data_IF_726122049055
#
_entry.id   IF_726122049055
#
_cell.length_a   1.000
_cell.length_b   1.000
_cell.length_c   1.000
_cell.angle_alpha   90.00
_cell.angle_beta   90.00
_cell.angle_gamma   90.00
#
_symmetry.space_group_name_H-M   'P 1'
#
loop_
_entity.id
_entity.type
_entity.pdbx_description
1 polymer ?
#
# COMPACT_ATOMS: atom_id res chain seq x y z
N UNK A 1 -10.73 -15.17 -7.36
CA UNK A 1 -10.45 -13.99 -8.10
C UNK A 1 -10.60 -13.24 -6.93
N UNK A 2 -10.27 -12.29 -5.74
CA UNK A 2 -10.61 -11.19 -4.85
C UNK A 2 -11.36 -10.36 -5.89
N UNK A 3 -12.50 -9.72 -5.33
CA UNK A 3 -13.14 -8.56 -5.38
C UNK A 3 -12.59 -7.16 -4.78
N UNK A 4 -11.91 -6.18 -5.28
CA UNK A 4 -11.82 -5.17 -4.85
C UNK A 4 -12.59 -4.13 -4.86
N UNK A 5 -13.02 -3.10 -4.31
CA UNK A 5 -13.51 -1.80 -4.15
C UNK A 5 -12.77 -0.66 -3.72
N UNK A 6 -12.48 -0.18 -4.93
CA UNK A 6 -11.64 1.08 -4.13
C UNK A 6 -12.57 2.73 -4.17
N UNK A 7 -12.39 2.76 -2.99
CA UNK A 7 -13.28 3.81 -2.34
C UNK A 7 -13.10 5.41 -2.16
N UNK A 8 -13.36 6.30 -3.25
CA UNK A 8 -13.12 7.53 -3.39
C UNK A 8 -13.30 8.53 -3.06
N UNK A 9 -12.83 9.59 -1.77
CA UNK A 9 -13.25 10.40 -1.32
C UNK A 9 -12.22 11.83 -1.30
N UNK A 10 -13.42 12.46 -2.39
CA UNK A 10 -12.62 14.12 -3.03
C UNK A 10 -13.15 14.16 -4.49
N UNK A 11 -12.98 15.68 -4.82
CA UNK A 11 -12.70 15.77 -6.44
C UNK A 11 -11.82 14.82 -7.00
N UNK A 12 -11.92 14.13 -8.00
CA UNK A 12 -11.25 13.27 -9.20
C UNK A 12 -10.28 14.05 -9.59
N UNK A 13 -9.05 13.46 -9.22
CA UNK A 13 -7.35 13.45 -9.39
C UNK A 13 -7.24 12.35 -10.39
N UNK A 14 -7.08 12.35 -11.32
CA UNK A 14 -6.63 11.80 -12.35
C UNK A 14 -5.49 10.95 -11.93
N UNK A 15 -4.42 11.49 -11.09
CA UNK A 15 -3.12 10.93 -10.56
C UNK A 15 -3.53 9.26 -9.31
N UNK A 16 -4.90 9.79 -8.69
CA UNK A 16 -5.14 8.82 -7.77
C UNK A 16 -5.58 7.34 -8.99
N UNK A 17 -6.16 7.36 -10.20
CA UNK A 17 -6.43 6.40 -10.73
C UNK A 17 -4.84 5.62 -11.42
N UNK A 18 -3.99 6.32 -11.76
CA UNK A 18 -2.86 6.09 -11.76
C UNK A 18 -1.90 5.20 -11.06
N UNK A 19 -2.12 5.31 -10.50
CA UNK A 19 -1.43 4.61 -8.62
C UNK A 19 -2.14 3.92 -8.47
N UNK A 20 -3.44 3.96 -8.50
CA UNK A 20 -4.76 2.31 -8.29
C UNK A 20 -4.35 1.32 -9.68
N UNK A 21 -4.10 1.40 -10.55
CA UNK A 21 -3.52 1.25 -11.62
C UNK A 21 -2.16 0.13 -11.87
N UNK A 22 -1.44 1.06 -11.41
CA UNK A 22 -0.05 0.86 -10.92
C UNK A 22 -0.19 -0.35 -9.74
N UNK A 23 -0.76 -0.13 -8.53
CA UNK A 23 -1.13 -0.93 -7.72
C UNK A 23 -1.50 -2.35 -8.11
N UNK A 24 -2.42 -1.96 -9.28
CA UNK A 24 -3.32 -3.33 -9.45
C UNK A 24 -2.52 -4.27 -10.72
N UNK A 25 -2.12 -3.58 -11.29
CA UNK A 25 -1.43 -4.08 -11.95
C UNK A 25 0.15 -5.19 -11.40
N UNK A 26 0.38 -4.38 -10.42
CA UNK A 26 1.89 -4.99 -9.55
C UNK A 26 1.21 -6.32 -8.95
N UNK A 27 0.26 -5.97 -8.30
CA UNK A 27 -0.67 -7.54 -7.58
C UNK A 27 -1.11 -8.04 -8.66
N UNK A 28 -1.43 -8.35 -9.54
CA UNK A 28 -2.17 -8.79 -10.27
C UNK A 28 -1.49 -9.76 -11.43
N UNK A 29 -0.01 -9.65 -11.11
CA UNK A 29 0.79 -10.24 -11.41
C UNK A 29 0.87 -11.96 -10.83
N UNK A 30 0.85 -11.61 -9.24
CA UNK A 30 1.09 -12.89 -8.49
C UNK A 30 -0.82 -13.44 -8.09
N UNK A 31 -1.46 -12.58 -7.83
CA UNK A 31 -2.88 -12.82 -6.98
C UNK A 31 -3.82 -11.98 -8.02
N UNK A 32 -4.65 -12.95 -8.40
CA UNK A 32 -5.86 -12.23 -9.51
C UNK A 32 -6.71 -11.68 -8.76
N UNK A 33 -7.08 -10.53 -9.33
CA UNK A 33 -7.93 -9.40 -8.49
C UNK A 33 -8.52 -8.92 -9.50
N UNK A 34 -9.86 -8.53 -9.40
CA UNK A 34 -11.05 -7.84 -10.18
C UNK A 34 -11.38 -6.20 -8.84
N UNK A 35 -11.48 -5.30 -9.87
CA UNK A 35 -11.76 -4.14 -9.12
C UNK A 35 -12.98 -3.08 -9.53
N UNK A 36 -13.48 -2.54 -9.12
CA UNK A 36 -14.52 -1.51 -9.14
C UNK A 36 -13.79 -0.07 -8.45
N UNK A 37 -14.47 0.89 -8.89
CA UNK A 37 -14.00 2.00 -8.21
C UNK A 37 -15.04 2.76 -7.79
N UNK A 38 -15.62 3.14 -6.74
CA UNK A 38 -16.52 4.08 -6.74
C UNK A 38 -16.27 5.47 -5.90
N UNK A 39 -16.48 6.68 -5.95
CA UNK A 39 -15.93 7.60 -6.41
C UNK A 39 -17.03 8.76 -5.34
N UNK A 40 -16.75 9.59 -4.08
CA UNK A 40 -17.75 10.25 -3.58
C UNK A 40 -16.87 12.01 -3.66
N UNK A 41 -17.33 13.04 -4.43
CA UNK A 41 -16.90 14.19 -4.48
C UNK A 41 -16.86 14.77 -2.73
N UNK A 42 -17.50 14.82 -1.97
CA UNK A 42 -16.98 14.83 -0.67
C UNK A 42 -16.24 14.70 0.02
N UNK A 43 -15.02 15.44 0.62
CA UNK A 43 -13.57 15.80 1.06
C UNK A 43 -13.94 15.35 2.94
N UNK A 44 -13.21 14.29 2.98
CA UNK A 44 -13.22 13.98 4.51
C UNK A 44 -12.52 14.57 5.65
N UNK A 45 -13.29 15.47 6.72
CA UNK A 45 -12.60 16.28 7.51
C UNK A 45 -11.82 15.64 8.24
N UNK A 46 -10.23 15.48 8.54
CA UNK A 46 -9.27 14.46 8.99
C UNK A 46 -9.65 15.18 10.55
N UNK A 47 -9.12 14.40 11.67
CA UNK A 47 -8.67 14.33 12.93
C UNK A 47 -7.69 14.68 13.18
N UNK A 48 -6.72 15.42 13.99
CA UNK A 48 -5.67 15.44 13.69
C UNK A 48 -5.45 14.70 14.97
N UNK A 49 -4.18 13.52 15.34
CA UNK A 49 -3.94 13.21 16.47
C UNK A 49 -2.05 14.10 16.97
N UNK A 50 -2.40 14.57 18.25
CA UNK A 50 -0.86 15.88 18.30
C UNK A 50 -0.32 14.65 18.61
N UNK A 51 -0.01 13.69 19.72
CA UNK A 51 1.18 12.81 19.59
C UNK A 51 1.76 12.36 18.60
N UNK A 52 1.29 11.48 17.26
CA UNK A 52 1.69 11.31 16.07
C UNK A 52 2.17 12.09 15.40
N UNK A 53 1.90 13.59 15.46
CA UNK A 53 1.44 13.99 14.33
C UNK A 53 1.09 14.21 13.40
N UNK A 54 -0.04 13.54 13.20
CA UNK A 54 -0.68 12.56 12.32
C UNK A 54 -2.01 13.04 11.55
N UNK A 55 -2.52 12.82 10.94
CA UNK A 55 -4.25 12.96 10.34
C UNK A 55 -4.69 11.68 10.05
N UNK A 56 -6.02 11.84 10.63
CA UNK A 56 -7.02 10.26 10.40
C UNK A 56 -8.36 10.66 10.34
N UNK A 57 -9.20 9.73 9.40
CA UNK A 57 -10.28 9.98 9.69
C UNK A 57 -10.96 9.01 9.93
N UNK A 58 -11.96 8.78 11.08
CA UNK A 58 -12.33 8.11 12.27
C UNK A 58 -13.66 7.27 11.31
N UNK A 59 -14.07 6.18 11.63
CA UNK A 59 -14.62 5.22 11.00
C UNK A 59 -16.38 5.96 11.03
N UNK A 60 -16.94 6.82 11.68
CA UNK A 60 -18.09 7.88 11.80
C UNK A 60 -17.91 8.81 10.50
N UNK A 61 -17.01 9.09 10.02
CA UNK A 61 -16.49 9.86 9.04
C UNK A 61 -17.22 9.47 7.71
N UNK A 62 -17.34 8.53 7.94
CA UNK A 62 -17.25 7.11 6.42
C UNK A 62 -19.15 6.26 6.57
N UNK A 63 -19.82 6.35 7.70
CA UNK A 63 -20.78 6.04 8.09
C UNK A 63 -21.87 6.21 6.96
N UNK A 64 -22.01 7.58 6.93
CA UNK A 64 -23.11 8.08 5.80
C UNK A 64 -23.02 7.60 4.60
N UNK A 65 -21.67 6.75 3.89
CA UNK A 65 -21.69 6.91 3.00
C UNK A 65 -21.70 4.78 2.59
N UNK A 66 -21.47 4.12 3.66
CA UNK A 66 -21.27 2.97 3.95
C UNK A 66 -23.03 2.15 2.88
N UNK A 67 -24.09 3.02 3.26
CA UNK A 67 -25.05 2.08 2.32
C UNK A 67 -24.44 2.76 1.02
N UNK A 68 -23.97 3.82 0.57
CA UNK A 68 -24.30 3.64 -0.83
C UNK A 68 -22.62 2.84 -1.79
N UNK A 69 -22.18 2.29 -0.94
CA UNK A 69 -21.50 1.24 -1.48
C UNK A 69 -21.61 -0.32 -1.33
N UNK A 70 -21.68 -1.03 -2.53
CA UNK A 70 -22.34 -2.49 -2.42
C UNK A 70 -21.84 -3.56 -1.81
N UNK A 71 -22.02 -3.86 -0.99
CA UNK A 71 -21.88 -4.88 -0.37
C UNK A 71 -21.59 -5.84 -1.20
N UNK A 72 -20.23 -6.16 -1.84
CA UNK A 72 -20.58 -7.36 -2.86
C UNK A 72 -19.20 -7.54 -2.75
N UNK A 73 -18.13 -6.83 -2.33
CA UNK A 73 -16.58 -6.97 -1.87
C UNK A 73 -16.00 -7.82 -0.67
N UNK A 74 -14.91 -8.57 -1.30
CA UNK A 74 -14.27 -8.97 -0.11
C UNK A 74 -13.21 -8.16 0.40
N UNK A 75 -12.76 -7.03 -0.35
CA UNK A 75 -11.70 -5.63 0.41
C UNK A 75 -12.07 -4.62 0.00
N UNK A 76 -12.22 -3.75 0.96
CA UNK A 76 -12.56 -2.27 0.07
C UNK A 76 -11.38 -1.26 0.46
N UNK A 77 -10.96 -0.55 -0.71
CA UNK A 77 -9.55 0.08 -0.15
C UNK A 77 -10.17 1.79 -0.32
N UNK A 78 -10.09 3.31 0.87
CA UNK A 78 -10.89 4.00 1.38
C UNK A 78 -9.53 4.61 0.86
N UNK A 79 -9.81 5.80 -0.09
CA UNK A 79 -8.92 6.56 -0.45
C UNK A 79 -10.02 8.15 -0.10
N UNK A 80 -8.43 8.96 0.42
CA UNK A 80 -9.42 10.68 0.79
C UNK A 80 -8.38 11.62 0.76
N UNK A 81 -8.65 12.69 0.13
CA UNK A 81 -7.86 13.86 0.71
C UNK A 81 -8.22 14.48 1.85
N UNK A 82 -7.46 15.07 2.34
CA UNK A 82 -7.37 15.53 3.79
C UNK A 82 -7.49 17.46 3.32
N UNK A 83 -8.85 17.82 4.32
CA UNK A 83 -9.21 18.69 3.82
C UNK A 83 -7.95 20.10 4.04
N UNK A 84 -8.53 21.43 3.31
CA UNK A 84 -7.41 22.34 3.40
C UNK A 84 -5.60 22.18 3.01
N UNK A 85 -5.50 20.69 2.57
CA UNK A 85 -3.92 20.08 2.17
C UNK A 85 -4.14 19.93 0.42
N UNK A 86 -3.28 20.56 0.00
CA UNK A 86 -3.05 21.17 -1.34
C UNK A 86 -2.76 19.22 -2.17
N UNK A 87 -2.10 18.28 -1.73
CA UNK A 87 -1.65 17.23 -2.37
C UNK A 87 -1.62 16.00 -1.65
N UNK A 88 -2.64 16.06 -0.17
CA UNK A 88 -2.14 14.65 1.00
C UNK A 88 -3.23 13.71 0.50
N UNK A 89 -3.40 12.79 -0.55
CA UNK A 89 -4.13 11.52 -0.30
C UNK A 89 -3.58 10.54 1.33
N UNK A 90 -4.65 9.85 1.44
CA UNK A 90 -4.21 9.09 2.89
C UNK A 90 -5.44 7.41 2.23
N UNK A 91 -5.33 7.14 2.98
CA UNK A 91 -5.75 5.61 2.62
C UNK A 91 -5.73 4.58 3.64
N UNK A 92 -6.64 3.53 3.44
CA UNK A 92 -6.42 2.48 4.94
C UNK A 92 -7.66 0.92 4.14
N UNK A 93 -7.65 0.20 3.90
CA UNK A 93 -8.58 -0.65 4.02
C UNK A 93 -9.90 -0.87 4.76
N UNK A 94 -10.86 -1.59 4.12
CA UNK A 94 -12.58 -2.17 4.97
C UNK A 94 -12.65 -3.71 4.95
N UNK A 95 -12.71 -4.41 5.66
CA UNK A 95 -13.10 -6.21 5.37
C UNK A 95 -12.89 -6.92 7.01
N UNK A 96 -13.33 -7.94 6.78
CA UNK A 96 -14.61 -8.77 7.64
C UNK A 96 -13.96 -9.37 8.73
N UNK A 97 -12.64 -9.98 9.04
CA UNK A 97 -12.01 -10.69 9.48
C UNK A 97 -10.85 -9.99 11.14
N UNK A 98 -10.31 -9.16 10.32
CA UNK A 98 -8.96 -8.50 11.32
C UNK A 98 -8.71 -6.92 11.04
N UNK A 99 -9.96 -6.53 10.26
CA UNK A 99 -10.24 -5.03 9.44
C UNK A 99 -10.94 -3.78 10.17
N UNK A 100 -12.09 -4.22 9.92
CA UNK A 100 -13.14 -2.66 9.66
C UNK A 100 -14.55 -2.67 10.44
N UNK A 101 -14.55 -4.11 10.51
CA UNK A 101 -16.47 -3.77 11.02
C UNK A 101 -15.81 -3.30 12.64
N UNK A 102 -15.18 -3.16 12.94
CA UNK A 102 -14.60 -2.93 14.31
C UNK A 102 -13.00 -1.87 14.78
N UNK A 103 -12.72 -1.48 13.62
CA UNK A 103 -11.00 -1.08 13.94
C UNK A 103 -11.06 0.31 12.99
N UNK A 104 -11.00 1.16 14.31
CA UNK A 104 -10.73 2.26 13.73
C UNK A 104 -9.78 2.56 12.01
N UNK A 105 -10.36 3.22 10.88
CA UNK A 105 -9.91 3.63 9.62
C UNK A 105 -8.65 4.44 10.24
N UNK A 106 -7.82 3.83 10.75
CA UNK A 106 -6.29 4.33 11.16
C UNK A 106 -5.61 4.43 9.78
N UNK A 107 -5.98 5.31 8.59
CA UNK A 107 -4.62 5.45 7.72
C UNK A 107 -3.68 6.55 8.94
N UNK A 108 -2.22 5.98 9.13
CA UNK A 108 -1.58 6.68 9.09
C UNK A 108 -1.56 7.74 8.25
N UNK A 109 -1.42 9.34 8.07
CA UNK A 109 -1.11 10.40 6.80
C UNK A 109 -0.08 9.24 5.87
N UNK A 110 0.01 9.72 5.07
CA UNK A 110 0.98 9.74 4.31
C UNK A 110 2.44 10.46 4.64
N UNK A 111 3.01 9.92 5.62
CA UNK A 111 3.12 10.78 6.67
C UNK A 111 4.84 11.36 6.30
N UNK A 112 5.17 12.19 6.08
CA UNK A 112 5.76 13.84 6.64
C UNK A 112 5.47 15.12 6.73
N UNK A 113 6.16 16.02 6.99
CA UNK A 113 6.14 17.51 6.46
C UNK A 113 6.65 17.55 4.92
N UNK A 114 6.46 16.37 4.58
CA UNK A 114 7.02 16.68 2.95
C UNK A 114 5.70 16.71 2.19
N UNK A 115 4.48 16.85 2.80
CA UNK A 115 3.50 16.77 1.70
C UNK A 115 3.40 17.74 1.14
N UNK A 116 4.17 18.75 1.97
CA UNK A 116 4.20 19.95 1.36
C UNK A 116 5.35 20.57 0.34
N UNK A 117 6.50 20.19 0.72
CA UNK A 117 7.97 20.66 -0.09
C UNK A 117 8.65 19.69 -0.83
N UNK A 118 8.63 18.38 -0.37
CA UNK A 118 9.85 17.71 -0.94
C UNK A 118 8.92 16.66 -2.01
N UNK A 119 7.88 16.23 -2.34
CA UNK A 119 7.26 14.92 -2.88
C UNK A 119 7.52 15.36 -4.53
N UNK A 120 7.19 16.42 -5.22
CA UNK A 120 7.70 16.14 -6.74
C UNK A 120 6.93 15.25 -7.14
N UNK A 121 7.57 14.69 -8.51
CA UNK A 121 6.54 13.52 -9.32
C UNK A 121 6.91 12.03 -8.07
N UNK A 122 7.34 12.35 -6.99
CA UNK A 122 7.08 11.11 -6.88
C UNK A 122 6.11 10.49 -6.60
N UNK A 123 4.68 11.28 -6.42
CA UNK A 123 3.08 11.17 -6.03
C UNK A 123 2.93 9.49 -6.07
N UNK A 124 3.07 9.65 -7.13
CA UNK A 124 2.50 8.11 -7.95
C UNK A 124 3.04 6.96 -7.14
N UNK A 125 4.64 6.50 -6.82
CA UNK A 125 5.22 6.00 -6.48
C UNK A 125 4.19 5.48 -5.13
N UNK A 126 4.50 6.81 -4.01
CA UNK A 126 4.22 6.63 -2.82
C UNK A 126 2.73 6.13 -2.73
N UNK A 127 1.43 6.53 -3.74
CA UNK A 127 0.17 5.90 -2.93
C UNK A 127 0.05 4.75 -3.71
N UNK A 128 0.82 4.50 -4.91
CA UNK A 128 0.87 2.92 -5.42
C UNK A 128 1.17 1.66 -4.01
N UNK A 129 2.49 2.82 -3.75
CA UNK A 129 3.01 1.66 -2.82
C UNK A 129 2.02 1.71 -1.19
N UNK A 130 1.47 2.44 -0.78
CA UNK A 130 0.86 2.28 0.60
C UNK A 130 -0.54 1.54 -0.43
N UNK A 131 -1.22 1.19 -1.36
CA UNK A 131 -2.57 1.01 -1.67
C UNK A 131 -2.45 -0.53 -2.33
N UNK A 132 -0.87 -0.83 -2.49
CA UNK A 132 -0.30 -2.17 -2.49
C UNK A 132 -0.15 -2.82 -0.99
N UNK A 133 0.63 -1.89 0.12
CA UNK A 133 0.52 -2.37 1.73
C UNK A 133 -0.61 -2.57 2.30
N UNK A 134 -1.53 -2.25 1.68
CA UNK A 134 -3.19 -1.81 2.33
C UNK A 134 -3.65 -3.17 2.06
N UNK A 135 -3.37 -3.54 0.71
CA UNK A 135 -3.58 -4.49 0.37
C UNK A 135 -3.60 -5.81 0.67
N UNK A 136 -2.01 -5.96 1.08
CA UNK A 136 -1.45 -6.97 1.76
C UNK A 136 -1.91 -7.30 2.93
N UNK A 137 -1.79 -6.12 3.79
CA UNK A 137 -2.50 -6.05 5.32
C UNK A 137 -3.92 -6.92 4.87
N UNK A 138 -4.69 -6.93 4.14
CA UNK A 138 -6.29 -6.95 3.85
C UNK A 138 -6.20 -8.76 3.38
N UNK A 139 -4.51 -9.20 2.65
CA UNK A 139 -4.34 -10.41 1.92
C UNK A 139 -4.10 -11.09 3.36
N UNK A 140 -3.50 -10.81 4.46
CA UNK A 140 -2.80 -11.08 4.91
C UNK A 140 -4.24 -11.73 6.33
N UNK A 141 -5.11 -10.82 6.65
CA UNK A 141 -6.38 -10.97 6.93
C UNK A 141 -7.38 -12.08 6.97
N UNK A 142 -7.07 -12.42 4.91
CA UNK A 142 -7.87 -13.24 4.47
C UNK A 142 -6.89 -14.61 4.48
N UNK A 143 -5.78 -14.50 4.87
CA UNK A 143 -5.11 -16.41 4.76
C UNK A 143 -4.55 -16.30 3.36
N UNK A 144 -4.02 -14.99 2.74
CA UNK A 144 -3.57 -15.29 1.29
C UNK A 144 -2.59 -15.26 1.45
N UNK A 145 -2.10 -14.61 2.39
CA UNK A 145 -0.30 -14.38 2.41
C UNK A 145 -0.13 -15.41 3.62
N UNK A 146 1.20 -15.97 3.37
CA UNK A 146 1.76 -17.20 3.88
C UNK A 146 1.99 -16.65 5.10
N UNK A 147 1.78 -16.01 6.24
CA UNK A 147 1.48 -15.58 7.59
C UNK A 147 2.42 -13.93 7.52
N UNK A 148 2.40 -13.68 6.30
CA UNK A 148 3.16 -12.89 5.94
C UNK A 148 2.59 -11.18 6.14
N UNK A 149 2.65 -10.10 5.63
CA UNK A 149 1.51 -9.06 5.81
C UNK A 149 2.74 -7.76 5.43
N UNK A 150 2.22 -6.62 4.79
CA UNK A 150 2.72 -5.71 4.77
C UNK A 150 3.52 -4.27 5.44
N UNK A 151 2.78 -4.90 7.21
CA UNK A 151 4.11 -4.05 7.91
C UNK A 151 5.53 -4.89 7.69
N UNK A 152 5.84 -5.56 7.45
CA UNK A 152 7.23 -6.18 6.95
C UNK A 152 7.83 -5.48 6.45
N UNK A 153 7.40 -4.56 5.58
CA UNK A 153 8.19 -3.70 4.97
C UNK A 153 8.52 -2.71 4.97
N UNK A 154 9.05 -1.92 4.95
CA UNK A 154 9.44 -0.35 5.04
C UNK A 154 8.10 0.74 4.48
N UNK A 155 8.16 0.93 5.38
CA UNK A 155 6.67 2.30 5.32
C UNK A 155 6.90 3.39 4.12
N UNK A 156 8.49 3.87 4.55
CA UNK A 156 8.60 5.13 3.74
C UNK A 156 10.32 4.81 3.54
N UNK A 157 11.04 5.15 2.40
CA UNK A 157 12.85 5.64 2.54
C UNK A 157 13.37 4.83 1.80
N UNK A 158 12.75 3.99 0.77
CA UNK A 158 13.68 3.32 -0.29
C UNK A 158 14.75 4.32 -1.36
N UNK A 159 15.76 4.38 -1.29
CA UNK A 159 16.90 4.59 -2.57
C UNK A 159 16.08 4.66 -3.56
N UNK A 160 15.63 4.06 -4.23
CA UNK A 160 15.06 3.66 -4.97
C UNK A 160 13.55 3.61 -5.28
N UNK A 161 13.06 4.39 -5.43
CA UNK A 161 11.47 4.80 -6.13
C UNK A 161 10.30 3.87 -6.94
N UNK A 162 11.55 3.50 -8.01
CA UNK A 162 10.79 2.35 -8.66
C UNK A 162 10.72 0.94 -8.26
N UNK A 163 11.71 0.42 -7.44
CA UNK A 163 12.34 -1.03 -7.49
C UNK A 163 11.90 -0.95 -6.42
N UNK A 164 12.44 -0.51 -5.33
CA UNK A 164 12.93 -0.97 -3.59
C UNK A 164 11.40 -1.90 -2.42
N UNK A 165 10.30 -0.86 -2.79
CA UNK A 165 9.16 -1.16 -2.82
C UNK A 165 8.89 -2.54 -3.36
N UNK A 166 8.68 -2.03 -4.25
CA UNK A 166 7.74 -4.02 -5.40
C UNK A 166 8.92 -4.89 -4.70
N UNK A 167 10.36 -5.54 -4.94
CA UNK A 167 10.52 -6.43 -4.06
C UNK A 167 10.18 -6.70 -2.61
N UNK A 168 10.28 -5.92 -2.09
CA UNK A 168 9.57 -6.84 -0.21
C UNK A 168 8.10 -6.86 -0.58
N UNK A 169 7.71 -6.26 -1.19
CA UNK A 169 6.02 -6.45 -1.65
C UNK A 169 6.14 -7.54 -2.57
N UNK A 170 6.76 -8.12 -3.40
CA UNK A 170 7.00 -9.76 -3.97
C UNK A 170 7.13 -10.74 -3.03
N UNK A 171 8.16 -10.42 -2.23
CA UNK A 171 8.38 -11.66 -0.92
C UNK A 171 7.37 -11.80 0.13
N UNK A 172 6.18 -11.30 0.06
CA UNK A 172 5.09 -11.27 1.02
C UNK A 172 3.88 -12.23 -0.15
N UNK A 173 3.81 -11.48 -1.39
CA UNK A 173 3.43 -12.41 -2.28
C UNK A 173 3.64 -13.46 -2.69
N UNK A 174 4.85 -14.01 -2.78
CA UNK A 174 5.36 -15.38 -3.72
C UNK A 174 6.00 -16.11 -2.48
N UNK A 175 6.29 -15.95 -1.14
CA UNK A 175 7.06 -16.73 -0.41
C UNK A 175 8.61 -16.55 -0.33
N UNK A 176 8.87 -16.21 -1.45
CA UNK A 176 10.54 -16.19 -2.17
C UNK A 176 11.21 -14.99 -2.27
N UNK A 177 11.79 -14.65 -0.72
CA UNK A 177 12.92 -14.09 -1.21
C UNK A 177 13.53 -14.63 -2.40
N UNK A 178 13.43 -13.20 -3.43
CA UNK A 178 14.72 -13.80 -4.51
C UNK A 178 15.61 -14.80 -3.99
N UNK A 179 16.38 -15.34 -5.15
CA UNK A 179 17.68 -16.13 -4.91
C UNK A 179 18.81 -15.45 -5.29
N UNK A 180 18.94 -13.66 -4.38
CA UNK A 180 20.12 -13.76 -4.24
C UNK A 180 21.00 -13.34 -2.93
N UNK A 181 19.99 -14.46 -2.10
CA UNK A 181 21.58 -14.86 -1.05
C UNK A 181 22.02 -16.29 -1.47
N UNK A 182 20.97 -17.10 -2.48
CA UNK A 182 22.26 -18.57 -3.34
C UNK A 182 23.10 -17.72 -4.08
N UNK A 183 23.08 -16.63 -4.86
CA UNK A 183 23.75 -16.13 -5.72
C UNK A 183 24.84 -15.63 -5.25
N UNK A 184 24.20 -14.49 -4.26
CA UNK A 184 25.75 -14.03 -3.93
C UNK A 184 26.85 -15.01 -3.08
N UNK A 185 26.36 -15.82 -1.90
CA UNK A 185 26.36 -17.08 -1.76
C UNK A 185 27.68 -17.67 -3.20
N UNK A 186 26.62 -17.85 -4.05
CA UNK A 186 27.95 -18.45 -4.91
C UNK A 186 28.78 -17.71 -5.39
N UNK A 187 28.54 -16.33 -5.59
CA UNK A 187 29.17 -15.37 -6.37
C UNK A 187 30.71 -15.36 -5.28
N UNK A 188 30.71 -15.33 -3.66
CA UNK A 188 31.72 -15.50 -2.66
C UNK A 188 32.24 -16.51 -3.10
N UNK A 189 31.55 -17.93 -3.36
CA UNK A 189 32.39 -18.84 -3.36
C UNK A 189 33.58 -19.20 -4.54
N UNK A 190 32.63 -18.58 -5.67
CA UNK A 190 33.60 -18.81 -6.80
C UNK A 190 34.65 -17.73 -6.84
N UNK A 191 34.76 -16.31 -5.89
CA UNK A 191 35.73 -15.54 -5.91
C UNK A 191 36.75 -15.83 -4.96
N UNK A 192 36.25 -17.11 -4.19
CA UNK A 192 37.36 -17.27 -3.16
C UNK A 192 38.48 -18.66 -4.13
N UNK A 193 37.40 -19.38 -4.17
CA UNK A 193 38.50 -20.44 -5.09
C UNK A 193 38.68 -19.67 -6.58
N UNK A 194 38.48 -18.45 -7.32
CA UNK A 194 39.41 -18.03 -8.10
C UNK A 194 40.71 -17.50 -7.50
N UNK A 195 40.80 -17.01 -5.70
CA UNK A 195 41.78 -16.46 -5.06
C UNK A 195 42.64 -17.47 -4.77
N UNK A 196 42.19 -18.36 -4.73
CA UNK A 196 43.03 -19.86 -4.22
C UNK A 196 44.00 -20.22 -5.18
N UNK A 197 43.27 -20.67 -6.48
CA UNK A 197 44.13 -20.85 -7.73
C UNK A 197 44.95 -19.94 -8.16
N UNK A 198 44.63 -18.47 -8.20
CA UNK A 198 45.62 -17.18 -8.24
C UNK A 198 47.24 -17.91 -7.04
N UNK A 199 47.10 -18.47 -5.98
CA UNK A 199 48.26 -18.53 -5.30
C UNK A 199 49.04 -20.04 -5.76
N UNK A 200 48.34 -20.52 -6.54
CA UNK A 200 49.15 -22.21 -6.88
C UNK A 200 49.99 -21.49 -8.77
#
# INVERSE_FOLDING_TARGET
MIKICFVIFGRHDYKLNEAILEAVEFINKYIKIDYEITSFVTEIEPAYWEESNCYFAHSGDFKLFEPLIKDSFEIYVCLWKSKGKVVCWNGGTWGPEYGIKNAWLCSLPYDLSDCYHQVGEQWKYRISQRIVHELLNAFHGLGLTEGRWGEECDEYGFDDPELGWKECYRFILTGQRERDEKKLWLYEILRIFLRLIRRF
#
